data_IF_557562699559
#
_entry.id   IF_557562699559
#
_cell.length_a   1.000
_cell.length_b   1.000
_cell.length_c   1.000
_cell.angle_alpha   90.00
_cell.angle_beta   90.00
_cell.angle_gamma   90.00
#
_symmetry.space_group_name_H-M   'P 1'
#
loop_
_entity.id
_entity.type
_entity.pdbx_description
1 polymer ?
#
# COMPACT_ATOMS: atom_id res chain seq x y z
N UNK A 1 -25.24 -1.34 11.85
CA UNK A 1 -23.82 -1.49 10.37
C UNK A 1 -22.99 -0.43 10.76
N UNK A 2 -21.74 -0.73 10.87
CA UNK A 2 -20.71 0.03 11.65
C UNK A 2 -19.60 -1.38 11.54
N UNK A 3 -19.31 -1.37 10.04
CA UNK A 3 -18.58 -2.39 9.52
C UNK A 3 -17.37 -1.57 8.58
N UNK A 4 -17.57 -0.46 8.33
CA UNK A 4 -16.46 0.10 7.71
C UNK A 4 -15.93 1.47 8.41
N UNK A 5 -14.32 1.14 8.24
CA UNK A 5 -13.57 2.21 9.54
C UNK A 5 -12.51 1.52 10.02
N UNK A 6 -12.15 0.27 10.35
CA UNK A 6 -10.95 -0.09 10.79
C UNK A 6 -10.29 -0.54 9.38
N UNK A 7 -9.03 0.80 9.46
CA UNK A 7 -7.82 -0.08 8.91
C UNK A 7 -7.06 -1.36 9.14
N UNK A 8 -6.92 -2.32 8.64
CA UNK A 8 -6.33 -3.25 9.50
C UNK A 8 -5.04 -3.44 8.42
N UNK A 9 -4.45 -4.43 9.27
CA UNK A 9 -3.14 -4.47 8.26
C UNK A 9 -3.16 -5.45 7.63
N UNK A 10 -4.43 -6.50 7.15
CA UNK A 10 -4.60 -7.10 6.31
C UNK A 10 -4.88 -6.29 4.84
N UNK A 11 -5.91 -4.82 5.15
CA UNK A 11 -6.16 -3.95 4.08
C UNK A 11 -4.96 -3.19 3.82
N UNK A 12 -3.83 -2.93 4.62
CA UNK A 12 -2.58 -1.81 4.05
C UNK A 12 -1.81 -3.35 3.04
N UNK A 13 -2.24 -4.40 2.98
CA UNK A 13 -1.38 -5.28 2.48
C UNK A 13 -2.15 -5.96 1.19
N UNK A 14 -3.42 -6.36 1.01
CA UNK A 14 -3.87 -5.86 -0.16
C UNK A 14 -3.32 -4.63 -0.74
N UNK A 15 -3.54 -3.07 -0.44
CA UNK A 15 -3.58 -2.34 -1.15
C UNK A 15 -1.59 -2.01 -1.91
N UNK A 16 -1.34 -2.53 -0.60
CA UNK A 16 0.74 -2.74 -1.14
C UNK A 16 0.36 -3.50 -2.28
N UNK A 17 0.21 -4.94 -2.71
CA UNK A 17 0.33 -6.02 -3.75
C UNK A 17 -0.67 -4.91 -4.81
N UNK A 18 -1.75 -4.76 -4.48
CA UNK A 18 -2.48 -3.85 -5.82
C UNK A 18 -1.16 -2.36 -6.63
N UNK A 19 -0.73 -2.19 -5.53
CA UNK A 19 0.25 -0.76 -6.08
C UNK A 19 1.72 -1.24 -6.72
N UNK A 20 1.81 -2.76 -5.87
CA UNK A 20 3.11 -3.14 -6.68
C UNK A 20 2.46 -3.60 -7.90
N UNK A 21 1.53 -4.57 -8.29
CA UNK A 21 1.03 -4.62 -9.67
C UNK A 21 0.41 -3.81 -10.45
N UNK A 22 0.00 -2.50 -9.87
CA UNK A 22 -0.01 -1.50 -10.79
C UNK A 22 1.76 -1.32 -11.21
N UNK A 23 2.39 -0.80 -10.98
CA UNK A 23 3.87 -0.19 -10.44
C UNK A 23 4.49 -1.55 -12.01
N UNK A 24 4.08 -2.80 -11.32
CA UNK A 24 4.77 -3.71 -12.60
C UNK A 24 4.17 -3.58 -14.09
N UNK A 25 2.56 -3.35 -13.89
CA UNK A 25 2.31 -2.69 -14.99
C UNK A 25 3.02 -1.83 -16.08
N UNK A 26 2.73 -0.74 -15.48
CA UNK A 26 3.40 0.44 -16.22
C UNK A 26 4.66 0.83 -16.38
N UNK A 27 5.56 -0.42 -15.59
CA UNK A 27 7.01 -0.41 -16.11
C UNK A 27 7.36 -1.43 -17.04
N UNK A 28 6.40 -2.08 -17.59
CA UNK A 28 6.25 -3.31 -18.36
C UNK A 28 6.35 -2.62 -19.28
N UNK A 29 4.86 -1.69 -19.75
CA UNK A 29 4.60 -1.08 -20.57
C UNK A 29 5.64 0.04 -21.20
N UNK A 30 6.32 0.45 -20.28
CA UNK A 30 7.31 1.55 -20.61
C UNK A 30 8.61 0.67 -21.41
N UNK A 31 8.78 -0.37 -20.80
CA UNK A 31 10.08 -1.47 -21.42
C UNK A 31 9.36 -2.07 -22.42
N UNK A 32 8.39 -1.94 -22.87
CA UNK A 32 7.34 -2.54 -24.14
C UNK A 32 8.16 -4.28 -24.09
N UNK A 33 8.44 -5.00 -22.52
CA UNK A 33 8.56 -6.08 -22.25
C UNK A 33 7.92 -6.58 -20.92
N UNK A 34 7.59 -7.71 -20.43
CA UNK A 34 7.35 -7.98 -19.45
C UNK A 34 8.55 -8.02 -18.48
N UNK A 35 8.46 -7.13 -17.24
CA UNK A 35 9.85 -6.92 -16.37
C UNK A 35 9.01 -8.16 -15.53
N UNK A 36 8.23 -8.56 -14.92
CA UNK A 36 8.92 -9.77 -14.01
C UNK A 36 8.43 -9.60 -12.63
N UNK A 37 9.40 -10.04 -12.30
CA UNK A 37 10.26 -10.11 -10.64
C UNK A 37 10.92 -8.35 -10.82
N UNK A 38 11.48 -8.40 -11.54
CA UNK A 38 12.85 -6.76 -11.82
C UNK A 38 11.56 -5.39 -11.44
N UNK A 39 10.17 -5.42 -11.84
CA UNK A 39 9.97 -4.30 -11.75
C UNK A 39 9.29 -4.38 -10.00
N UNK A 40 9.14 -5.61 -9.66
CA UNK A 40 8.44 -5.62 -7.72
C UNK A 40 9.72 -5.49 -7.19
N UNK A 41 11.02 -5.85 -7.38
CA UNK A 41 12.23 -5.60 -6.63
C UNK A 41 12.55 -3.73 -6.62
N UNK A 42 12.36 -4.07 -8.03
CA UNK A 42 12.07 -1.70 -8.16
C UNK A 42 11.37 -1.32 -6.99
N UNK A 43 9.92 -1.42 -7.04
CA UNK A 43 9.33 -0.87 -6.32
C UNK A 43 9.41 -1.12 -4.98
N UNK A 44 9.66 -2.70 -4.19
CA UNK A 44 10.29 -2.73 -2.60
C UNK A 44 11.31 -2.12 -2.50
N UNK A 45 12.34 -1.88 -3.31
CA UNK A 45 13.56 -0.42 -3.04
C UNK A 45 13.24 0.30 -2.91
N UNK A 46 12.75 1.53 -3.93
CA UNK A 46 11.91 2.56 -3.81
C UNK A 46 10.62 3.21 -3.26
N UNK A 47 9.19 2.07 -2.90
CA UNK A 47 8.64 2.62 -2.28
C UNK A 47 7.53 2.02 -1.59
N UNK A 48 8.34 0.48 -0.89
CA UNK A 48 8.39 -0.11 0.10
C UNK A 48 7.91 0.38 1.42
N UNK A 49 9.28 1.22 1.78
CA UNK A 49 10.08 1.99 3.18
C UNK A 49 8.51 3.40 2.85
N UNK A 50 8.41 3.96 2.38
CA UNK A 50 7.57 5.07 2.50
C UNK A 50 6.20 4.86 2.42
N UNK A 51 5.76 3.82 1.85
CA UNK A 51 4.34 3.13 1.91
C UNK A 51 3.96 2.68 3.02
N UNK A 52 4.71 1.95 3.92
CA UNK A 52 4.66 0.98 5.29
C UNK A 52 4.14 2.52 6.40
N UNK A 53 5.06 3.20 5.90
CA UNK A 53 5.11 4.68 7.23
C UNK A 53 4.03 5.29 6.89
N UNK A 54 3.38 5.82 5.92
CA UNK A 54 2.07 6.36 5.36
C UNK A 54 1.02 5.90 6.11
N UNK A 55 0.72 4.74 5.35
CA UNK A 55 -0.17 3.70 6.31
C UNK A 55 -0.30 3.57 7.50
N UNK A 56 0.73 3.11 8.34
CA UNK A 56 1.23 3.58 9.63
C UNK A 56 0.56 4.01 10.72
N UNK A 57 0.95 5.77 9.70
CA UNK A 57 0.99 6.87 10.60
C UNK A 57 -1.10 7.54 10.38
N UNK A 58 -1.49 7.12 9.41
CA UNK A 58 -2.31 6.87 9.22
C UNK A 58 -3.66 6.26 10.11
N UNK A 59 -2.93 4.98 10.42
CA UNK A 59 -3.93 3.91 11.04
C UNK A 59 -3.92 4.33 12.62
N UNK A 60 -3.00 5.47 12.86
CA UNK A 60 -2.85 5.82 14.06
C UNK A 60 -3.19 7.60 14.29
N UNK A 61 -3.46 7.90 13.55
CA UNK A 61 -4.54 8.96 13.50
C UNK A 61 -6.06 8.60 13.48
N UNK A 62 -6.28 7.71 13.11
CA UNK A 62 -7.60 6.97 12.92
C UNK A 62 -8.16 6.42 14.41
N UNK A 63 -7.05 5.90 14.91
CA UNK A 63 -6.89 5.39 16.24
C UNK A 63 -7.64 6.30 17.29
N UNK A 64 -6.36 7.65 17.03
CA UNK A 64 -6.70 8.28 17.95
C UNK A 64 -7.82 9.43 17.70
N UNK A 65 -8.57 9.63 16.60
CA UNK A 65 -10.20 10.22 16.13
C UNK A 65 -11.02 9.31 16.70
N UNK A 66 -10.44 7.57 16.63
CA UNK A 66 -11.71 7.01 17.62
C UNK A 66 -11.84 7.04 18.75
N UNK A 67 -10.87 7.41 19.46
CA UNK A 67 -10.81 7.19 21.09
C UNK A 67 -11.41 8.74 21.78
N UNK A 68 -11.14 9.94 21.25
CA UNK A 68 -11.56 11.47 21.34
C UNK A 68 -12.98 11.12 21.45
N UNK A 69 -13.93 10.52 20.08
CA UNK A 69 -15.31 10.27 19.89
C UNK A 69 -16.06 9.68 20.77
N UNK A 70 -15.54 9.21 21.83
CA UNK A 70 -16.08 8.14 22.39
C UNK A 70 -16.30 8.58 24.08
#
# INVERSE_FOLDING_TARGET
MNNMQQLSREMILHLQVDEILKHKWIESEKAMRDLGNEAVFDWVRKYAADFRTYWENRLREAKTAENQTQ
#
